data_IF_806864432809
#
_entry.id   IF_806864432809
#
_cell.length_a   1.000
_cell.length_b   1.000
_cell.length_c   1.000
_cell.angle_alpha   90.00
_cell.angle_beta   90.00
_cell.angle_gamma   90.00
#
_symmetry.space_group_name_H-M   'P 1'
#
loop_
_entity.id
_entity.type
_entity.pdbx_description
1 polymer ?
#
# COMPACT_ATOMS: atom_id res chain seq x y z
N UNK A 1 2.93 -13.91 -28.81
CA UNK A 1 3.79 -13.11 -28.52
C UNK A 1 3.20 -11.85 -27.68
N UNK A 2 3.12 -11.10 -26.53
CA UNK A 2 2.12 -10.01 -25.60
C UNK A 2 2.92 -8.64 -26.75
N UNK A 3 2.07 -8.32 -27.54
CA UNK A 3 1.76 -7.06 -28.15
C UNK A 3 2.33 -6.05 -27.27
N UNK A 4 3.34 -5.67 -26.61
CA UNK A 4 3.89 -4.17 -25.93
C UNK A 4 3.51 -3.18 -25.94
N UNK A 5 2.69 -2.46 -25.70
CA UNK A 5 2.22 -1.06 -25.71
C UNK A 5 3.23 -0.14 -25.71
N UNK A 6 3.68 0.33 -26.55
CA UNK A 6 4.46 1.62 -26.75
C UNK A 6 4.02 2.42 -25.61
N UNK A 7 5.11 2.58 -24.33
CA UNK A 7 4.89 3.82 -23.34
C UNK A 7 4.07 2.89 -21.95
N UNK A 8 3.67 1.58 -21.73
CA UNK A 8 3.09 1.12 -20.67
C UNK A 8 4.18 -0.11 -20.29
N UNK A 9 4.98 0.88 -19.00
CA UNK A 9 6.05 -0.45 -18.13
C UNK A 9 5.40 -1.50 -17.84
N UNK A 10 5.48 -2.62 -18.06
CA UNK A 10 4.90 -3.87 -16.80
C UNK A 10 5.54 -3.69 -15.54
N UNK A 11 4.58 -3.24 -15.00
CA UNK A 11 4.44 -3.06 -13.49
C UNK A 11 4.52 -3.94 -12.63
N UNK A 12 5.09 -4.88 -11.56
CA UNK A 12 5.00 -5.67 -10.52
C UNK A 12 4.14 -5.62 -9.56
N UNK A 13 2.85 -6.00 -10.10
CA UNK A 13 1.85 -5.38 -8.89
C UNK A 13 1.90 -5.77 -7.83
N UNK A 14 2.43 -7.24 -7.71
CA UNK A 14 2.85 -8.15 -6.76
C UNK A 14 3.94 -7.48 -5.79
N UNK A 15 4.83 -6.65 -5.90
CA UNK A 15 6.07 -5.92 -5.36
C UNK A 15 5.64 -4.61 -5.31
N UNK A 16 4.86 -4.08 -6.00
CA UNK A 16 4.61 -2.70 -5.38
C UNK A 16 2.82 -2.95 -4.23
N UNK A 17 2.36 -4.35 -4.10
CA UNK A 17 1.53 -3.94 -3.14
C UNK A 17 2.46 -4.36 -1.93
N UNK A 18 3.21 -5.21 -2.24
CA UNK A 18 4.06 -5.25 -0.87
C UNK A 18 4.50 -4.28 -0.65
N UNK A 19 5.23 -2.98 -1.04
CA UNK A 19 5.78 -1.95 -0.81
C UNK A 19 4.58 -0.98 0.26
N UNK A 20 3.35 -0.82 -0.61
CA UNK A 20 2.72 -0.22 -0.31
C UNK A 20 1.94 -1.75 0.91
N UNK A 21 2.02 -2.37 1.14
CA UNK A 21 1.34 -2.80 2.61
C UNK A 21 2.76 -2.81 4.08
N UNK A 22 3.97 -2.37 3.29
CA UNK A 22 5.78 -1.99 4.30
C UNK A 22 4.86 -0.51 4.35
N UNK A 23 4.38 0.38 3.66
CA UNK A 23 4.32 1.89 3.82
C UNK A 23 3.16 1.95 4.88
N UNK A 24 1.86 1.18 4.46
CA UNK A 24 1.12 1.37 5.47
C UNK A 24 0.79 0.36 6.74
N UNK A 25 1.13 -0.10 6.95
CA UNK A 25 2.26 -0.62 8.25
C UNK A 25 3.04 0.37 9.73
N UNK A 26 4.00 1.27 8.72
CA UNK A 26 4.78 1.90 8.97
C UNK A 26 4.02 3.29 9.63
N UNK A 27 2.77 3.66 8.35
CA UNK A 27 1.88 4.76 8.35
C UNK A 27 0.60 4.25 9.81
N UNK A 28 0.03 3.06 9.87
CA UNK A 28 -0.52 2.78 10.65
C UNK A 28 0.41 2.22 12.79
N UNK A 29 1.46 2.22 12.61
CA UNK A 29 2.73 2.19 13.68
C UNK A 29 2.79 3.32 13.88
N UNK A 30 3.10 4.57 12.95
CA UNK A 30 3.02 6.06 13.46
C UNK A 30 2.03 6.54 14.00
N UNK A 31 1.14 6.40 13.08
CA UNK A 31 -0.60 6.88 13.68
C UNK A 31 -1.06 6.46 15.40
N UNK A 32 -0.94 5.08 15.42
CA UNK A 32 -0.67 4.95 16.85
C UNK A 32 0.11 5.58 17.80
N UNK A 33 1.33 5.50 17.41
CA UNK A 33 2.62 6.72 18.62
C UNK A 33 2.32 8.07 18.73
N UNK A 34 1.60 8.76 17.46
CA UNK A 34 0.65 10.21 17.21
C UNK A 34 -0.65 9.85 18.40
N UNK A 35 -1.34 8.90 18.94
CA UNK A 35 -2.77 8.76 19.00
C UNK A 35 -1.59 8.73 20.77
N UNK A 36 -1.14 7.97 21.34
CA UNK A 36 -0.76 7.44 22.30
C UNK A 36 0.08 8.76 23.34
N UNK A 37 0.74 10.00 22.00
CA UNK A 37 1.48 11.09 22.28
C UNK A 37 0.37 12.67 22.30
N UNK A 38 -0.96 12.51 22.41
CA UNK A 38 -2.19 13.23 22.33
C UNK A 38 -2.29 14.03 20.79
N UNK A 39 -1.39 13.57 20.35
CA UNK A 39 -0.80 14.47 18.91
C UNK A 39 -2.74 13.94 18.21
N UNK A 40 -3.63 14.68 18.47
CA UNK A 40 -5.46 14.21 17.97
C UNK A 40 -5.49 14.48 16.50
N UNK A 41 -5.36 15.36 15.96
CA UNK A 41 -5.83 16.03 14.74
C UNK A 41 -4.66 15.20 13.61
N UNK A 42 -3.14 14.76 14.04
CA UNK A 42 -2.75 14.32 12.84
C UNK A 42 -2.67 13.09 13.01
N UNK A 43 -2.90 12.05 14.16
CA UNK A 43 -2.97 10.75 13.99
C UNK A 43 -3.91 9.98 13.56
N UNK A 44 -5.33 10.05 13.89
CA UNK A 44 -6.91 10.03 12.80
C UNK A 44 -6.24 10.14 11.35
N UNK A 45 -5.88 11.00 10.87
CA UNK A 45 -5.00 11.27 9.12
C UNK A 45 -4.21 9.91 8.68
N UNK A 46 -3.19 10.26 9.87
CA UNK A 46 -1.93 9.12 9.49
C UNK A 46 -2.78 7.42 9.33
N UNK A 47 -3.04 7.11 10.73
CA UNK A 47 -4.31 6.00 10.72
C UNK A 47 -4.78 5.14 9.74
N UNK A 48 -5.63 6.37 9.09
CA UNK A 48 -7.09 5.78 8.42
C UNK A 48 -6.05 6.05 7.22
N UNK A 49 -4.68 6.77 6.44
CA UNK A 49 -3.88 6.37 5.65
C UNK A 49 -3.48 5.20 5.02
N UNK A 50 -2.45 4.83 6.54
CA UNK A 50 -1.90 3.59 6.90
C UNK A 50 -3.11 2.22 6.49
N UNK A 51 -4.13 2.67 7.64
CA UNK A 51 -5.15 1.30 7.14
C UNK A 51 -5.43 1.48 5.30
N UNK A 52 -5.73 2.28 4.73
CA UNK A 52 -6.24 2.32 3.17
C UNK A 52 -5.08 1.68 2.63
N UNK A 53 -3.85 2.21 2.65
CA UNK A 53 -2.78 1.52 2.09
C UNK A 53 -2.72 -0.08 2.25
N UNK A 54 -3.15 -0.32 3.92
CA UNK A 54 -2.81 -1.83 3.90
C UNK A 54 -3.87 -2.52 3.31
N UNK A 55 -5.53 -1.96 3.09
CA UNK A 55 -6.21 -2.64 1.98
C UNK A 55 -5.79 -2.64 0.58
N UNK A 56 -5.70 -1.48 0.16
CA UNK A 56 -5.05 -1.04 -1.32
C UNK A 56 -3.74 -2.29 -1.18
N UNK A 57 -2.85 -2.46 -0.91
CA UNK A 57 -1.97 -3.24 -0.95
C UNK A 57 -2.28 -5.04 -0.75
N UNK A 58 -3.02 -5.28 0.03
CA UNK A 58 -3.59 -6.61 0.22
C UNK A 58 -4.79 -7.16 -1.13
N UNK A 59 -5.06 -6.02 -1.48
CA UNK A 59 -5.88 -6.19 -2.95
C UNK A 59 -4.84 -6.40 -3.96
N UNK A 60 -4.17 -5.62 -3.75
CA UNK A 60 -2.86 -5.91 -5.24
C UNK A 60 -2.37 -7.42 -4.94
N UNK A 61 -2.15 -7.93 -4.09
CA UNK A 61 -1.41 -8.80 -3.57
C UNK A 61 -2.16 -10.02 -3.84
N UNK A 62 -3.33 -10.15 -3.27
CA UNK A 62 -4.37 -11.57 -3.05
C UNK A 62 -5.10 -11.16 -4.58
N UNK A 63 -5.80 -10.42 -4.96
CA UNK A 63 -6.63 -10.33 -5.96
C UNK A 63 -6.24 -9.71 -7.53
N UNK A 64 -5.29 -9.43 -7.48
CA UNK A 64 -4.65 -9.18 -9.23
C UNK A 64 -3.50 -10.32 -9.02
N UNK A 65 -4.23 -10.95 -10.46
CA UNK A 65 -3.60 -12.06 -10.81
C UNK A 65 -1.69 -12.17 -10.92
N UNK A 66 -1.16 -12.48 -10.46
CA UNK A 66 0.58 -12.60 -11.09
C UNK A 66 0.39 -13.21 -12.67
N UNK A 67 0.61 -11.91 -13.36
CA UNK A 67 1.31 -12.32 -14.68
C UNK A 67 2.41 -13.44 -14.34
N UNK A 68 1.94 -14.44 -15.25
CA UNK A 68 3.38 -15.76 -15.38
C UNK A 68 3.77 -15.46 -16.32
N UNK A 69 5.58 -14.86 -15.21
CA UNK A 69 6.54 -14.93 -16.02
C UNK A 69 6.77 -15.96 -17.36
#
# INVERSE_FOLDING_TARGET
MKKYMPGFVPVNYNKAGKILLVIGLICSALGLTAHLADWFNLSIYVLYLGIGLILVGLYLVLFVPKEKE
#
